data_IF_011576010795
#
_entry.id   IF_011576010795
#
_cell.length_a   1.000
_cell.length_b   1.000
_cell.length_c   1.000
_cell.angle_alpha   90.00
_cell.angle_beta   90.00
_cell.angle_gamma   90.00
#
_symmetry.space_group_name_H-M   'P 1'
#
loop_
_entity.id
_entity.type
_entity.pdbx_description
1 polymer ?
#
# COMPACT_ATOMS: atom_id res chain seq x y z
N UNK A 1 19.22 11.57 56.36
CA UNK A 1 18.47 11.52 55.45
C UNK A 1 19.08 11.52 54.21
N UNK A 2 18.56 11.06 53.44
CA UNK A 2 19.17 10.76 52.01
C UNK A 2 17.82 11.28 50.74
N UNK A 3 17.82 12.58 50.38
CA UNK A 3 17.41 12.97 49.52
C UNK A 3 18.08 13.27 48.02
N UNK A 4 18.63 12.85 46.91
CA UNK A 4 19.47 13.42 46.12
C UNK A 4 18.60 13.27 45.04
N UNK A 5 17.92 14.35 44.47
CA UNK A 5 16.82 15.18 43.98
C UNK A 5 17.53 14.72 42.39
N UNK A 6 17.37 13.75 41.68
CA UNK A 6 17.40 13.57 39.85
C UNK A 6 16.65 13.41 39.15
N UNK A 7 15.81 14.08 38.64
CA UNK A 7 15.10 14.11 37.69
C UNK A 7 15.72 13.74 36.15
N UNK A 8 15.98 12.22 35.80
CA UNK A 8 16.25 12.59 34.27
C UNK A 8 15.33 12.61 33.22
N UNK A 9 15.14 14.25 32.72
CA UNK A 9 14.89 14.61 31.39
C UNK A 9 15.63 13.99 30.68
N UNK A 10 15.12 12.92 29.63
CA UNK A 10 14.95 12.78 28.22
C UNK A 10 14.49 11.98 27.67
N UNK A 11 13.50 13.08 27.22
CA UNK A 11 12.23 12.64 26.22
C UNK A 11 12.67 12.32 24.98
N UNK A 12 11.98 11.34 24.83
CA UNK A 12 11.96 10.42 23.68
C UNK A 12 10.35 10.01 23.42
N UNK A 13 10.04 11.10 22.62
CA UNK A 13 8.99 11.03 22.08
C UNK A 13 8.99 10.66 20.58
N UNK A 14 8.76 9.80 20.30
CA UNK A 14 8.80 9.16 18.74
C UNK A 14 7.40 10.36 18.03
N UNK A 15 7.52 10.94 17.32
CA UNK A 15 6.87 12.00 16.61
C UNK A 15 6.44 11.22 15.61
N UNK A 16 5.33 11.64 15.28
CA UNK A 16 3.74 10.68 14.04
C UNK A 16 2.74 10.62 14.30
N UNK A 17 1.93 11.53 14.37
CA UNK A 17 0.03 11.50 14.07
C UNK A 17 0.02 10.24 13.35
N UNK A 18 -0.46 9.45 13.53
CA UNK A 18 -0.77 8.33 12.74
C UNK A 18 -2.32 8.93 12.71
N UNK A 19 -2.60 10.10 11.99
CA UNK A 19 -4.57 10.42 11.54
C UNK A 19 -4.63 9.45 10.69
N UNK A 20 -5.98 9.56 10.69
CA UNK A 20 -7.01 8.23 10.10
C UNK A 20 -6.49 7.89 8.49
N UNK A 21 -5.63 7.00 8.03
CA UNK A 21 -5.04 6.35 6.94
C UNK A 21 -6.58 6.66 5.86
N UNK A 22 -6.48 7.91 5.18
CA UNK A 22 -7.97 8.23 4.26
C UNK A 22 -7.54 7.20 3.39
N UNK A 23 -8.59 6.41 3.16
CA UNK A 23 -8.61 5.37 2.01
C UNK A 23 -8.32 5.64 0.82
N UNK A 24 -6.96 4.98 0.18
CA UNK A 24 -6.60 5.14 -1.05
C UNK A 24 -7.68 4.79 -1.68
N UNK A 25 -7.81 5.83 -2.71
CA UNK A 25 -9.05 5.06 -3.93
C UNK A 25 -8.18 4.17 -4.78
N UNK A 26 -8.21 3.61 -4.76
CA UNK A 26 -7.49 1.95 -5.62
C UNK A 26 -8.41 2.31 -7.21
N UNK A 27 -7.04 3.35 -7.98
CA UNK A 27 -7.26 3.77 -9.48
C UNK A 27 -6.75 2.07 -10.25
N UNK A 28 -7.39 2.40 -11.21
CA UNK A 28 -6.92 1.00 -12.21
C UNK A 28 -5.81 1.30 -13.02
N UNK A 29 -4.67 0.21 -13.11
CA UNK A 29 -3.46 0.38 -13.40
C UNK A 29 -3.66 0.76 -15.12
N UNK A 30 -4.31 -0.15 -15.61
CA UNK A 30 -4.84 0.55 -17.13
C UNK A 30 -5.17 1.55 -17.42
N UNK A 31 -5.84 1.88 -16.66
CA UNK A 31 -6.52 3.40 -16.75
C UNK A 31 -5.39 4.54 -16.84
N UNK A 32 -4.89 4.35 -15.85
CA UNK A 32 -3.31 5.43 -15.47
C UNK A 32 -2.51 5.57 -17.10
N UNK A 33 -2.06 3.90 -16.98
CA UNK A 33 -1.14 3.74 -18.66
C UNK A 33 -1.95 3.89 -19.60
N UNK A 34 -2.87 4.29 -19.99
CA UNK A 34 -3.68 4.14 -20.87
C UNK A 34 -4.00 3.18 -22.56
N UNK A 35 -3.57 2.38 -21.71
CA UNK A 35 -3.25 1.37 -22.54
C UNK A 35 -4.69 0.72 -22.97
N UNK A 36 -5.31 1.09 -24.35
CA UNK A 36 -6.65 0.54 -25.05
C UNK A 36 -6.55 -0.90 -25.21
N UNK A 37 -5.95 -1.97 -25.89
CA UNK A 37 -5.44 -3.10 -25.73
C UNK A 37 -4.68 -3.99 -25.17
N UNK A 38 -4.88 -4.94 -24.19
CA UNK A 38 -4.13 -5.84 -23.82
C UNK A 38 -3.93 -7.10 -24.71
N UNK A 39 -2.72 -6.98 -25.04
CA UNK A 39 -2.18 -8.41 -25.85
C UNK A 39 -2.31 -9.53 -24.79
N UNK A 40 -2.84 -10.78 -25.11
CA UNK A 40 -2.29 -12.16 -24.26
C UNK A 40 -0.67 -12.37 -23.97
N UNK A 41 0.09 -11.61 -24.77
CA UNK A 41 1.42 -12.31 -25.61
C UNK A 41 2.41 -11.23 -24.48
N UNK A 42 1.92 -10.47 -23.63
CA UNK A 42 2.33 -9.46 -22.79
C UNK A 42 2.61 -10.08 -21.05
N UNK A 43 2.95 -11.49 -20.82
CA UNK A 43 3.44 -11.91 -20.02
C UNK A 43 3.63 -11.02 -18.41
N UNK A 44 4.52 -9.57 -18.59
CA UNK A 44 5.04 -9.25 -17.99
C UNK A 44 3.71 -8.47 -17.22
N UNK A 45 3.17 -7.87 -17.61
CA UNK A 45 1.88 -7.50 -17.44
C UNK A 45 0.96 -8.33 -16.99
N UNK A 46 0.41 -9.19 -16.88
CA UNK A 46 -0.39 -10.18 -17.12
C UNK A 46 -0.71 -10.86 -15.55
N UNK A 47 1.09 -11.23 -15.52
CA UNK A 47 2.11 -11.78 -13.87
C UNK A 47 1.45 -11.05 -13.01
N UNK A 48 1.32 -9.56 -12.76
CA UNK A 48 0.94 -8.70 -11.60
C UNK A 48 -0.82 -9.40 -11.46
N UNK A 49 -1.20 -9.55 -11.92
CA UNK A 49 -2.96 -9.58 -11.88
C UNK A 49 -3.25 -11.06 -11.68
N UNK A 50 -2.22 -12.19 -11.49
CA UNK A 50 -2.38 -13.72 -10.66
C UNK A 50 -2.08 -13.70 -10.05
N UNK A 51 -2.60 -14.42 -9.32
CA UNK A 51 -1.54 -15.58 -7.67
C UNK A 51 -1.07 -16.08 -8.32
N UNK A 52 -0.35 -16.71 -6.89
CA UNK A 52 1.15 -17.66 -7.24
C UNK A 52 0.51 -18.98 -7.89
N UNK A 53 -0.50 -19.49 -7.30
CA UNK A 53 -1.55 -20.51 -7.95
C UNK A 53 -1.95 -20.31 -9.35
N UNK A 54 -2.00 -19.30 -9.80
CA UNK A 54 -2.70 -19.41 -11.36
C UNK A 54 -4.04 -19.26 -11.36
N UNK A 55 -4.32 -18.41 -10.00
CA UNK A 55 -6.20 -17.53 -9.64
C UNK A 55 -5.88 -16.16 -10.40
N UNK A 56 -6.78 -16.21 -11.04
CA UNK A 56 -6.98 -14.22 -11.40
C UNK A 56 -7.79 -13.76 -9.98
N UNK A 57 -6.54 -12.21 -9.60
CA UNK A 57 -6.77 -11.83 -8.61
C UNK A 57 -8.29 -10.84 -8.30
N UNK A 58 -9.01 -10.86 -7.83
CA UNK A 58 -10.00 -9.98 -7.90
C UNK A 58 -10.33 -8.64 -7.55
N UNK A 59 -11.10 -8.01 -8.74
CA UNK A 59 -10.89 -6.56 -8.91
C UNK A 59 -11.07 -5.75 -7.38
N UNK A 60 -11.25 -6.12 -6.46
CA UNK A 60 -11.14 -5.98 -5.03
C UNK A 60 -9.62 -5.42 -4.57
N UNK A 61 -8.60 -6.56 -5.09
CA UNK A 61 -7.47 -6.49 -4.82
C UNK A 61 -6.63 -5.38 -5.78
N UNK A 62 -6.77 -5.75 -7.15
CA UNK A 62 -6.19 -5.14 -8.73
C UNK A 62 -6.58 -3.89 -8.63
N UNK A 63 -7.84 -3.14 -8.27
CA UNK A 63 -8.60 -2.12 -9.15
C UNK A 63 -8.76 -1.80 -10.12
N UNK A 64 -8.99 -2.87 -10.69
CA UNK A 64 -9.46 -2.78 -12.08
C UNK A 64 -10.55 -2.06 -12.41
N UNK A 65 -10.66 -1.22 -13.28
CA UNK A 65 -11.89 -0.06 -14.12
C UNK A 65 -12.40 -1.67 -14.53
N UNK A 66 -14.27 -1.07 -14.32
CA UNK A 66 -14.84 -2.00 -15.28
C UNK A 66 -15.26 -2.08 -16.53
#
# INVERSE_FOLDING_TARGET
MSVNRSVNRSDSAPSGSRGPKRPHRKVCAFCVEKIAYIDYKEISRLRRFVSDRGKILPRRVTGTCA
#
